data_IF_897342375691
#
_entry.id   IF_897342375691
#
_cell.length_a   1.000
_cell.length_b   1.000
_cell.length_c   1.000
_cell.angle_alpha   90.00
_cell.angle_beta   90.00
_cell.angle_gamma   90.00
#
_symmetry.space_group_name_H-M   'P 1'
#
loop_
_entity.id
_entity.type
_entity.pdbx_description
1 polymer ?
#
# COMPACT_ATOMS: atom_id res chain seq x y z
N UNK A 1 -0.97 -13.70 0.57
CA UNK A 1 -0.21 -12.32 0.51
C UNK A 1 -1.00 -11.45 1.92
N UNK A 2 0.05 -10.77 2.63
CA UNK A 2 -0.32 -10.33 4.15
C UNK A 2 -0.20 -8.92 3.56
N UNK A 3 -1.34 -8.20 3.59
CA UNK A 3 -1.36 -6.96 3.43
C UNK A 3 -1.57 -5.86 4.79
N UNK A 4 -1.32 -4.72 4.37
CA UNK A 4 -1.10 -3.53 5.78
C UNK A 4 -1.94 -2.32 5.03
N UNK A 5 -3.13 -2.49 5.20
CA UNK A 5 -3.63 -1.25 5.28
C UNK A 5 -3.65 0.36 5.75
N UNK A 6 -3.43 0.97 5.65
CA UNK A 6 -2.86 2.84 6.53
C UNK A 6 -4.32 3.57 5.87
N UNK A 7 -4.93 3.74 6.83
CA UNK A 7 -5.99 4.39 6.45
C UNK A 7 -7.02 4.13 7.91
N UNK A 8 -7.69 5.82 7.78
CA UNK A 8 -8.30 6.53 8.69
C UNK A 8 -9.80 6.14 9.12
N UNK A 9 -10.12 5.86 8.38
CA UNK A 9 -11.44 5.40 7.81
C UNK A 9 -11.84 4.00 8.09
N UNK A 10 -12.57 3.80 9.15
CA UNK A 10 -12.79 2.49 9.45
C UNK A 10 -13.61 1.18 8.62
N UNK A 11 -14.56 2.08 7.83
CA UNK A 11 -15.57 1.82 6.34
C UNK A 11 -14.61 1.26 5.39
N UNK A 12 -14.22 2.07 5.23
CA UNK A 12 -12.95 1.64 4.03
C UNK A 12 -12.15 0.54 4.57
N UNK A 13 -11.59 0.74 5.48
CA UNK A 13 -10.47 -0.85 5.77
C UNK A 13 -11.46 -1.50 5.78
N UNK A 14 -12.57 -1.64 6.37
CA UNK A 14 -13.57 -3.26 5.95
C UNK A 14 -13.84 -3.40 4.54
N UNK A 15 -14.51 -2.52 4.07
CA UNK A 15 -14.74 -2.98 2.36
C UNK A 15 -13.42 -3.47 1.78
N UNK A 16 -12.30 -2.72 1.87
CA UNK A 16 -10.80 -3.37 1.26
C UNK A 16 -10.52 -5.13 2.13
N UNK A 17 -10.92 -4.86 3.33
CA UNK A 17 -10.77 -6.34 3.74
C UNK A 17 -11.63 -7.43 3.46
N UNK A 18 -12.63 -6.77 3.42
CA UNK A 18 -13.50 -7.66 2.85
C UNK A 18 -13.21 -8.36 0.87
N UNK A 19 -12.67 -7.19 0.12
CA UNK A 19 -12.45 -7.81 -1.17
C UNK A 19 -11.31 -8.43 -0.39
N UNK A 20 -10.34 -8.44 -0.17
CA UNK A 20 -9.06 -8.96 0.13
C UNK A 20 -9.33 -10.47 0.22
N UNK A 21 -10.24 -10.60 1.60
CA UNK A 21 -10.93 -11.97 1.93
C UNK A 21 -11.18 -12.99 0.88
N UNK A 22 -11.99 -12.27 -0.33
CA UNK A 22 -12.50 -13.30 -1.61
C UNK A 22 -11.35 -13.79 -2.10
N UNK A 23 -10.25 -13.19 -2.32
CA UNK A 23 -8.94 -13.71 -2.72
C UNK A 23 -7.61 -14.42 -2.15
N UNK A 24 -8.34 -15.24 -0.63
CA UNK A 24 -7.07 -15.27 0.05
C UNK A 24 -6.13 -14.81 0.94
N UNK A 25 -6.91 -13.43 0.31
CA UNK A 25 -5.28 -12.73 0.96
C UNK A 25 -5.62 -11.87 2.60
N UNK A 26 -4.35 -11.46 3.40
CA UNK A 26 -5.36 -11.26 4.82
C UNK A 26 -4.80 -9.83 4.76
N UNK A 27 -5.53 -8.86 5.99
CA UNK A 27 -5.06 -7.74 5.73
C UNK A 27 -4.73 -7.43 7.58
N UNK A 28 -3.78 -6.28 7.66
CA UNK A 28 -3.90 -5.66 8.92
C UNK A 28 -3.90 -4.50 8.92
N UNK A 29 -4.67 -3.67 9.44
CA UNK A 29 -4.94 -2.13 9.96
C UNK A 29 -4.32 -1.45 10.70
N UNK A 30 -4.00 -0.01 10.08
CA UNK A 30 -3.32 0.80 10.60
C UNK A 30 -4.10 2.27 10.58
N UNK A 31 -5.10 2.90 11.51
CA UNK A 31 -5.74 4.33 11.41
C UNK A 31 -4.96 5.89 11.00
N UNK A 32 -3.85 5.80 11.69
CA UNK A 32 -2.68 6.72 10.84
C UNK A 32 -1.39 6.34 10.51
N UNK A 33 -0.83 7.06 9.97
CA UNK A 33 0.92 7.09 9.19
C UNK A 33 1.93 5.93 10.19
N UNK A 34 1.42 6.97 11.53
CA UNK A 34 3.08 6.62 12.72
C UNK A 34 2.42 4.99 12.61
N UNK A 35 1.32 4.95 13.24
CA UNK A 35 1.23 3.17 13.43
C UNK A 35 1.42 2.37 12.53
N UNK A 36 1.21 2.78 11.07
CA UNK A 36 1.47 2.33 10.46
C UNK A 36 2.73 2.05 10.05
N UNK A 37 3.71 2.99 9.82
CA UNK A 37 5.01 2.59 10.28
C UNK A 37 6.24 1.91 10.91
N UNK A 38 5.58 2.09 12.09
CA UNK A 38 5.46 0.70 13.40
C UNK A 38 5.54 -0.27 13.02
N UNK A 39 4.14 -0.39 12.41
CA UNK A 39 3.61 -1.73 12.12
C UNK A 39 4.33 -2.72 10.73
N UNK A 40 4.87 -1.91 10.11
CA UNK A 40 5.95 -2.09 9.18
C UNK A 40 7.36 -2.12 9.31
N UNK A 41 8.00 -1.63 10.51
CA UNK A 41 9.43 -2.08 11.18
C UNK A 41 9.08 -3.75 12.19
N UNK A 42 8.11 -3.72 12.31
CA UNK A 42 7.49 -4.80 13.75
C UNK A 42 7.30 -5.92 13.16
N UNK A 43 6.44 -6.25 11.83
CA UNK A 43 5.65 -7.42 10.96
C UNK A 43 6.66 -7.54 9.88
N UNK A 44 5.79 -8.35 8.71
CA UNK A 44 6.00 -8.75 7.80
C UNK A 44 4.96 -8.67 6.82
N UNK A 45 4.90 -7.69 5.77
CA UNK A 45 3.98 -7.21 5.22
C UNK A 45 4.62 -7.51 3.50
N UNK A 46 3.52 -7.85 2.31
CA UNK A 46 3.73 -8.54 0.82
C UNK A 46 3.22 -6.79 0.21
N UNK A 47 2.65 -5.87 0.67
CA UNK A 47 1.85 -5.14 -0.05
C UNK A 47 1.53 -4.28 1.12
N UNK A 48 1.70 -2.84 0.88
CA UNK A 48 1.36 -1.51 1.46
C UNK A 48 0.54 -1.22 0.67
N UNK A 49 -1.05 -0.89 1.23
CA UNK A 49 -1.67 0.11 0.82
C UNK A 49 -2.02 1.46 1.69
N UNK A 50 -1.64 2.50 0.72
CA UNK A 50 -1.44 3.94 1.42
C UNK A 50 -2.35 5.27 1.43
N UNK A 51 -3.25 5.50 2.00
CA UNK A 51 -4.32 6.56 1.69
C UNK A 51 -3.45 7.61 2.16
N UNK A 52 -3.63 8.76 1.71
CA UNK A 52 -3.03 10.18 1.39
C UNK A 52 -3.50 10.88 2.33
N UNK A 53 -4.59 11.34 2.74
CA UNK A 53 -5.22 12.28 3.82
C UNK A 53 -5.80 11.36 4.92
N UNK A 54 -4.43 11.84 6.42
CA UNK A 54 -4.83 11.64 7.59
C UNK A 54 -4.28 12.66 8.44
N UNK A 55 -5.00 12.39 9.39
CA UNK A 55 -4.54 13.62 10.53
C UNK A 55 -3.17 13.01 10.81
N UNK A 56 -2.54 13.91 11.28
CA UNK A 56 -1.17 14.24 11.77
C UNK A 56 -0.24 13.77 10.46
N UNK A 57 0.87 13.05 9.90
CA UNK A 57 1.46 12.54 8.93
C UNK A 57 0.60 12.15 7.48
N UNK A 58 0.81 12.91 6.66
CA UNK A 58 -0.10 12.39 5.13
C UNK A 58 0.61 11.11 4.46
N UNK A 59 -0.04 10.34 3.93
CA UNK A 59 0.36 9.46 3.17
C UNK A 59 2.33 9.34 2.23
N UNK A 60 1.95 10.63 1.63
CA UNK A 60 3.35 10.55 0.76
C UNK A 60 4.59 10.99 1.59
N UNK A 61 4.11 11.36 2.87
CA UNK A 61 5.19 11.90 4.08
C UNK A 61 5.95 10.10 4.86
N UNK A 62 5.03 9.74 4.55
CA UNK A 62 4.70 8.38 4.73
C UNK A 62 5.85 7.35 4.21
N UNK A 63 5.36 7.47 2.80
CA UNK A 63 6.08 6.90 1.94
C UNK A 63 7.49 7.29 1.73
N UNK A 64 7.64 8.33 2.10
CA UNK A 64 9.30 8.56 1.59
C UNK A 64 9.78 8.43 3.17
N UNK A 65 9.52 8.42 4.36
CA UNK A 65 9.70 7.91 5.46
C UNK A 65 10.17 6.40 4.88
N UNK A 66 9.49 5.21 4.54
CA UNK A 66 9.39 3.71 4.30
C UNK A 66 10.86 3.62 3.17
N UNK A 67 11.13 4.81 2.33
CA UNK A 67 11.74 4.69 1.74
C UNK A 67 13.46 5.35 1.57
N UNK A 68 13.24 5.93 2.42
CA UNK A 68 14.87 6.07 3.42
C UNK A 68 15.29 5.24 4.40
N UNK A 69 14.31 4.04 4.47
CA UNK A 69 15.06 3.45 5.35
C UNK A 69 16.53 2.40 4.85
N UNK A 70 17.44 1.95 5.69
CA UNK A 70 18.33 1.43 5.63
C UNK A 70 18.53 -0.11 5.23
N UNK A 71 17.15 -0.74 5.58
CA UNK A 71 16.87 -2.03 5.36
C UNK A 71 16.23 -2.37 4.22
N UNK A 72 15.81 -3.66 4.04
CA UNK A 72 15.13 -4.22 2.88
C UNK A 72 13.85 -4.00 3.03
N UNK A 73 12.83 -3.12 3.88
CA UNK A 73 11.84 -2.77 4.00
C UNK A 73 12.08 -1.37 3.06
N UNK A 74 12.68 -0.82 3.03
CA UNK A 74 12.66 0.16 2.05
C UNK A 74 12.11 -0.23 0.38
N UNK A 75 11.79 -1.04 0.17
CA UNK A 75 11.55 -1.48 -0.94
C UNK A 75 10.13 -2.28 -1.12
N UNK A 76 9.51 -2.11 0.01
CA UNK A 76 7.76 -3.47 0.20
C UNK A 76 7.41 -2.25 -0.89
N UNK A 77 6.68 -2.94 -2.08
CA UNK A 77 5.53 -2.51 -2.72
C UNK A 77 4.70 -1.58 -2.02
N UNK A 78 4.27 -0.20 -2.44
CA UNK A 78 3.08 0.76 -2.08
C UNK A 78 2.31 0.93 -3.03
N UNK A 79 0.66 1.10 -2.96
CA UNK A 79 -0.19 1.28 -3.65
C UNK A 79 -0.97 2.13 -2.77
N UNK A 80 -0.71 3.49 -3.66
CA UNK A 80 -2.14 4.99 -2.94
C UNK A 80 -3.07 4.50 -3.05
N UNK A 81 -3.94 4.73 -2.31
CA UNK A 81 -5.31 4.45 -2.51
C UNK A 81 -6.48 5.83 -2.01
N UNK A 82 -6.34 6.78 -2.99
CA UNK A 82 -7.04 8.17 -2.82
C UNK A 82 -8.44 8.57 -3.25
N UNK A 83 -9.40 9.22 -2.69
CA UNK A 83 -10.50 10.02 -3.50
C UNK A 83 -10.13 11.21 -4.59
N UNK A 84 -9.02 11.68 -4.40
CA UNK A 84 -8.06 12.67 -4.87
C UNK A 84 -8.22 12.42 -6.23
N UNK A 85 -8.23 13.44 -7.51
CA UNK A 85 -8.49 12.98 -8.72
C UNK A 85 -7.22 14.04 -9.60
N UNK A 86 -7.41 14.53 -9.08
CA UNK A 86 -5.94 15.98 -9.88
C UNK A 86 -5.03 15.51 -10.70
N UNK A 87 -5.11 15.80 -11.91
CA UNK A 87 -3.85 15.53 -13.25
C UNK A 87 -2.88 15.14 -12.72
N UNK A 88 -2.11 15.69 -11.93
CA UNK A 88 -0.76 15.29 -11.29
C UNK A 88 -0.64 14.80 -10.38
N UNK A 89 -1.74 14.13 -9.63
CA UNK A 89 -1.87 13.09 -8.35
C UNK A 89 -1.13 12.16 -8.71
N UNK A 90 -1.01 11.39 -9.91
CA UNK A 90 -0.06 10.26 -9.78
C UNK A 90 1.34 10.51 -9.53
N UNK A 91 2.11 10.87 -10.70
CA UNK A 91 2.96 11.79 -10.96
C UNK A 91 4.14 12.22 -9.78
N UNK A 92 2.72 12.75 -8.70
CA UNK A 92 3.35 13.18 -7.53
C UNK A 92 3.47 12.02 -6.61
N UNK A 93 2.50 11.28 -6.31
CA UNK A 93 2.54 9.59 -5.57
C UNK A 93 3.57 9.00 -6.23
N UNK A 94 4.24 8.73 -7.64
CA UNK A 94 5.42 7.88 -7.92
C UNK A 94 6.75 8.60 -7.68
N UNK A 95 6.56 10.01 -7.68
CA UNK A 95 8.04 10.59 -6.88
C UNK A 95 8.59 10.74 -6.07
N UNK A 96 7.33 10.36 -5.08
CA UNK A 96 7.55 9.99 -3.57
C UNK A 96 7.61 9.14 -3.20
N UNK A 97 8.07 7.72 -4.23
CA UNK A 97 8.21 6.54 -4.34
C UNK A 97 7.10 5.27 -4.26
N UNK A 98 5.79 5.77 -4.31
CA UNK A 98 4.72 5.09 -4.45
C UNK A 98 4.92 3.90 -5.84
N UNK A 99 4.37 2.92 -5.79
CA UNK A 99 4.32 1.91 -7.38
C UNK A 99 3.13 2.00 -7.76
N UNK A 100 2.12 3.14 -7.37
CA UNK A 100 0.81 2.62 -8.34
C UNK A 100 -0.22 3.56 -7.65
N UNK A 101 -1.63 3.88 -8.35
CA UNK A 101 -2.24 4.90 -7.32
C UNK A 101 -3.73 4.28 -7.75
N UNK A 102 -4.62 3.68 -6.93
CA UNK A 102 -6.04 3.70 -7.47
C UNK A 102 -6.92 4.61 -6.49
N UNK A 103 -8.07 4.19 -6.91
CA UNK A 103 -9.51 5.44 -6.56
C UNK A 103 -10.03 4.53 -5.47
N UNK A 104 -10.78 5.57 -4.51
CA UNK A 104 -11.56 5.51 -3.82
C UNK A 104 -13.05 5.50 -4.06
N UNK A 105 -14.03 5.23 -4.42
CA UNK A 105 -14.33 3.74 -3.47
C UNK A 105 -13.72 2.76 -4.45
N UNK A 106 -12.27 1.59 -3.87
CA UNK A 106 -11.72 1.05 -4.38
C UNK A 106 -12.19 -0.33 -5.70
N UNK A 107 -12.22 0.01 -6.64
CA UNK A 107 -12.34 -1.00 -7.75
C UNK A 107 -12.05 -2.50 -7.31
N UNK A 108 -12.32 -3.51 -7.35
CA UNK A 108 -12.00 -4.79 -7.52
C UNK A 108 -10.80 -5.36 -8.15
N UNK A 109 -11.18 -5.26 -9.37
CA UNK A 109 -10.48 -4.96 -10.70
C UNK A 109 -8.99 -4.58 -10.84
N UNK A 110 -9.15 -3.03 -9.95
CA UNK A 110 -7.96 -2.34 -10.07
C UNK A 110 -6.83 -2.77 -8.63
N UNK A 111 -7.99 -3.17 -7.86
CA UNK A 111 -6.99 -3.82 -6.88
C UNK A 111 -6.16 -5.14 -7.35
N UNK A 112 -7.53 -5.88 -7.84
CA UNK A 112 -6.51 -7.47 -8.39
C UNK A 112 -5.08 -7.36 -9.12
N UNK A 113 -5.31 -5.99 -9.87
CA UNK A 113 -4.12 -5.88 -10.87
C UNK A 113 -3.28 -5.46 -10.53
N UNK A 114 -3.12 -4.65 -9.53
CA UNK A 114 -2.18 -3.92 -8.65
C UNK A 114 -1.54 -5.01 -8.10
N UNK A 115 -2.15 -5.75 -7.05
CA UNK A 115 -1.40 -7.07 -6.38
C UNK A 115 -1.10 -8.28 -7.39
N UNK A 116 -1.39 -8.42 -8.49
CA UNK A 116 -0.45 -8.98 -9.55
C UNK A 116 0.72 -8.65 -9.98
N UNK A 117 0.45 -7.33 -10.25
CA UNK A 117 1.86 -6.37 -10.60
C UNK A 117 3.10 -6.61 -9.66
N UNK A 118 2.79 -6.23 -8.15
CA UNK A 118 3.14 -6.39 -6.95
C UNK A 118 4.14 -7.56 -6.59
N UNK A 119 2.95 -8.65 -7.00
CA UNK A 119 3.90 -10.02 -6.84
C UNK A 119 4.60 -10.01 -8.00
N UNK A 120 4.50 -9.87 -9.18
CA UNK A 120 5.70 -10.12 -10.08
C UNK A 120 6.76 -9.32 -9.64
N UNK A 121 6.80 -8.22 -9.29
CA UNK A 121 8.02 -7.39 -9.16
C UNK A 121 8.33 -8.20 -7.98
N UNK A 122 7.63 -8.12 -6.79
CA UNK A 122 8.72 -8.84 -5.64
C UNK A 122 9.22 -10.45 -5.97
N UNK A 123 8.74 -10.95 -7.08
CA UNK A 123 9.30 -12.45 -7.56
C UNK A 123 11.07 -12.14 -8.83
N UNK A 124 10.63 -10.97 -8.85
CA UNK A 124 12.01 -10.45 -10.16
C UNK A 124 12.91 -9.41 -8.97
N UNK A 125 12.69 -8.78 -7.60
CA UNK A 125 13.80 -8.32 -6.98
C UNK A 125 13.97 -9.32 -6.39
N UNK A 126 13.55 -10.53 -5.67
CA UNK A 126 14.07 -11.49 -4.87
C UNK A 126 14.88 -12.59 -5.30
N UNK A 127 15.19 -12.21 -7.09
CA UNK A 127 15.82 -13.07 -7.58
C UNK A 127 15.30 -14.68 -7.88
N UNK A 128 13.70 -15.28 -6.82
CA UNK A 128 13.32 -16.35 -7.24
C UNK A 128 12.46 -16.32 -8.42
N UNK A 129 12.69 -17.22 -8.78
CA UNK A 129 11.90 -17.88 -10.27
C UNK A 129 11.29 -18.75 -10.69
N UNK A 130 10.23 -18.61 -10.46
CA UNK A 130 8.58 -20.03 -10.10
C UNK A 130 8.67 -20.46 -11.47
N UNK A 131 8.55 -21.52 -11.69
CA UNK A 131 8.30 -22.54 -12.59
C UNK A 131 7.30 -22.88 -12.25
#
# INVERSE_FOLDING_TARGET
>A
MQVLFVEDDAMNRRVVRDMLSVVGATMDEAPDAETGLRMIEDGTFNLILMDLRMPGMDGLTAIRHLRARSDAKRDLPVVVVTADAGADLRERCLASGADDVIPKPVPMNLLLKAMSRMLAKNAGRTGVIFS
#
